data_IF_065428238074
#
_entry.id   IF_065428238074
#
_cell.length_a   1.000
_cell.length_b   1.000
_cell.length_c   1.000
_cell.angle_alpha   90.00
_cell.angle_beta   90.00
_cell.angle_gamma   90.00
#
_symmetry.space_group_name_H-M   'P 1'
#
loop_
_entity.id
_entity.type
_entity.pdbx_description
1 polymer ?
#
# COMPACT_ATOMS: atom_id res chain seq x y z
N UNK A 1 21.90 5.96 6.24
CA UNK A 1 21.36 7.07 5.09
C UNK A 1 20.28 6.38 3.99
N UNK A 2 20.50 5.01 3.88
CA UNK A 2 20.34 3.59 2.64
C UNK A 2 19.18 4.02 2.96
N UNK A 3 18.31 3.54 3.69
CA UNK A 3 16.92 3.23 3.90
C UNK A 3 15.93 4.07 3.40
N UNK A 4 15.90 5.50 3.47
CA UNK A 4 15.31 6.64 2.71
C UNK A 4 15.03 6.28 1.33
N UNK A 5 16.37 5.99 0.86
CA UNK A 5 16.59 5.68 -0.73
C UNK A 5 16.12 4.66 -0.79
N UNK A 6 15.59 3.31 -0.19
CA UNK A 6 15.28 2.42 -0.69
C UNK A 6 13.54 2.48 -0.19
N UNK A 7 13.12 3.01 0.68
CA UNK A 7 11.63 3.27 0.51
C UNK A 7 11.34 4.34 -0.50
N UNK A 8 11.62 5.46 -1.20
CA UNK A 8 11.67 6.23 -2.15
C UNK A 8 11.84 5.23 -3.57
N UNK A 9 12.86 4.17 -3.87
CA UNK A 9 12.75 3.51 -4.48
C UNK A 9 11.07 2.66 -4.76
N UNK A 10 11.34 2.03 -3.55
CA UNK A 10 9.85 0.71 -3.52
C UNK A 10 8.60 1.42 -3.64
N UNK A 11 8.17 2.92 -3.31
CA UNK A 11 6.98 3.66 -3.67
C UNK A 11 7.07 3.87 -4.96
N UNK A 12 8.46 4.28 -5.59
CA UNK A 12 8.24 4.61 -7.11
C UNK A 12 7.99 3.53 -7.82
N UNK A 13 8.58 2.24 -7.59
CA UNK A 13 7.64 0.97 -8.31
C UNK A 13 6.66 0.86 -7.72
N UNK A 14 5.69 0.74 -6.75
CA UNK A 14 4.68 0.75 -6.65
C UNK A 14 3.43 0.63 -8.03
N UNK A 15 2.97 -0.11 -8.52
CA UNK A 15 1.79 0.10 -9.48
C UNK A 15 0.66 -0.02 -8.70
N UNK A 16 -0.51 0.60 -8.78
CA UNK A 16 -1.53 0.68 -8.73
C UNK A 16 -2.21 -0.52 -7.85
N UNK A 17 -2.75 -1.31 -6.94
CA UNK A 17 -3.44 -1.92 -6.13
C UNK A 17 -1.98 -3.42 -5.68
N UNK A 18 -0.83 -2.00 -5.43
CA UNK A 18 -0.06 -2.94 -5.05
C UNK A 18 0.19 -2.66 -3.58
N UNK A 19 0.39 -3.42 -2.46
CA UNK A 19 0.51 -3.27 -0.64
C UNK A 19 2.13 -3.07 -0.75
N UNK A 20 2.78 -2.02 0.26
CA UNK A 20 3.99 -2.19 0.70
C UNK A 20 3.65 -2.45 2.03
N UNK A 21 4.13 -3.70 2.92
CA UNK A 21 4.11 -4.27 4.08
C UNK A 21 5.06 -3.67 5.39
N UNK A 22 4.92 -3.47 5.80
CA UNK A 22 5.93 -2.92 7.10
C UNK A 22 6.18 -4.64 7.85
N UNK A 23 7.01 -5.26 7.96
CA UNK A 23 7.09 -6.34 9.00
C UNK A 23 6.93 -5.61 10.24
N UNK A 24 5.82 -6.64 10.73
CA UNK A 24 5.25 -6.71 12.04
C UNK A 24 6.02 -6.87 13.25
N UNK A 25 6.46 -6.18 13.90
CA UNK A 25 6.90 -6.72 15.44
C UNK A 25 6.69 -6.27 16.34
N UNK A 26 6.71 -6.96 17.64
CA UNK A 26 5.26 -6.98 18.54
C UNK A 26 5.55 -5.74 19.55
N UNK A 27 6.57 -4.93 19.44
CA UNK A 27 6.35 -3.49 20.14
C UNK A 27 6.08 -2.29 19.08
N UNK A 28 6.07 -2.65 18.15
CA UNK A 28 5.86 -1.54 16.94
C UNK A 28 4.24 -1.89 16.17
N UNK A 29 3.34 -0.67 15.85
CA UNK A 29 2.16 -0.92 15.00
C UNK A 29 2.23 -1.35 13.68
N UNK A 30 1.42 -2.42 13.38
CA UNK A 30 1.45 -2.56 11.65
C UNK A 30 1.57 -1.58 11.02
N UNK A 31 2.24 -1.67 9.94
CA UNK A 31 2.06 0.08 9.08
C UNK A 31 1.70 -1.09 7.64
N UNK A 32 0.97 -0.37 6.83
CA UNK A 32 1.10 -0.81 5.83
C UNK A 32 0.75 0.32 4.61
N UNK A 33 1.14 0.10 3.26
CA UNK A 33 1.25 1.53 2.49
C UNK A 33 0.51 0.82 1.23
N UNK A 34 -0.50 1.43 0.70
CA UNK A 34 -1.30 1.06 -0.61
C UNK A 34 -1.21 2.30 -1.35
N UNK A 35 -0.90 1.39 -2.77
CA UNK A 35 -1.10 2.57 -3.95
C UNK A 35 -2.31 2.09 -4.36
N UNK A 36 -2.96 3.41 -4.95
CA UNK A 36 -4.18 3.59 -5.13
C UNK A 36 -4.63 4.60 -6.18
N UNK A 37 -5.21 4.50 -7.43
CA UNK A 37 -5.80 5.87 -8.48
C UNK A 37 -6.71 6.20 -7.53
N UNK A 38 -6.45 7.81 -7.73
CA UNK A 38 -7.89 9.09 -7.58
C UNK A 38 -7.56 9.99 -8.57
N UNK A 39 -8.92 10.17 -9.10
CA UNK A 39 -8.57 11.11 -9.96
C UNK A 39 -7.64 11.39 -11.00
N UNK A 40 -6.88 10.21 -11.43
CA UNK A 40 -6.27 10.19 -12.62
C UNK A 40 -4.63 9.96 -12.02
N UNK A 41 -4.43 10.59 -11.01
CA UNK A 41 -3.63 10.77 -10.00
C UNK A 41 -2.72 9.54 -9.11
N UNK A 42 -1.78 9.02 -9.21
CA UNK A 42 -1.11 8.00 -8.22
C UNK A 42 -1.25 7.92 -6.69
N UNK A 43 -1.45 8.31 -5.70
CA UNK A 43 -1.46 8.26 -4.09
C UNK A 43 -1.41 7.05 -3.45
N UNK A 44 -0.90 7.34 -2.34
CA UNK A 44 -0.12 6.29 -1.24
C UNK A 44 -1.17 6.63 -0.36
N UNK A 45 -1.14 5.50 0.48
CA UNK A 45 -2.05 5.65 1.33
C UNK A 45 -1.44 5.05 2.60
N UNK A 46 -1.29 5.54 4.06
CA UNK A 46 -0.66 4.71 5.20
C UNK A 46 -1.38 4.76 5.97
N UNK A 47 -1.48 3.16 6.14
CA UNK A 47 -2.50 2.60 7.39
C UNK A 47 -1.88 1.96 8.68
N UNK A 48 -2.23 1.97 9.72
CA UNK A 48 -1.43 2.07 10.79
C UNK A 48 -2.85 0.96 11.55
N UNK A 49 -2.64 -0.82 11.77
CA UNK A 49 -3.37 -1.21 11.80
C UNK A 49 -4.12 -1.59 11.13
N UNK A 50 -5.75 -0.49 11.04
CA UNK A 50 -6.66 -0.72 10.00
C UNK A 50 -7.46 0.50 10.66
N UNK A 51 -6.38 1.86 10.16
CA UNK A 51 -7.26 2.96 10.52
C UNK A 51 -6.27 3.53 9.75
N UNK A 52 -6.64 4.24 8.33
CA UNK A 52 -6.04 5.08 7.07
C UNK A 52 -5.21 6.21 8.37
N UNK A 53 -4.77 6.55 8.12
CA UNK A 53 -3.16 7.54 9.06
C UNK A 53 -2.96 8.87 7.93
N UNK A 54 -2.53 8.49 6.84
CA UNK A 54 -2.15 9.46 6.01
C UNK A 54 -2.21 9.11 4.65
N UNK A 55 -2.41 10.27 4.04
CA UNK A 55 -2.18 10.07 2.56
C UNK A 55 -1.64 11.16 1.61
N UNK A 56 -1.47 10.91 0.51
CA UNK A 56 -0.43 11.82 -0.22
C UNK A 56 -0.33 11.10 -1.88
N UNK A 57 -0.43 12.47 -2.94
CA UNK A 57 0.63 11.48 -4.22
C UNK A 57 1.99 12.33 -4.45
N UNK A 58 2.39 12.82 -3.22
CA UNK A 58 4.01 13.20 -2.75
C UNK A 58 4.81 12.13 -2.40
N UNK A 59 5.32 11.59 -3.23
CA UNK A 59 6.41 10.27 -2.39
C UNK A 59 7.42 10.69 -1.38
N UNK A 60 8.12 12.44 -1.25
CA UNK A 60 8.91 12.09 -0.34
C UNK A 60 8.19 12.78 0.92
N UNK A 61 7.13 13.19 0.53
CA UNK A 61 5.88 13.31 1.83
C UNK A 61 5.49 12.06 2.56
N UNK A 62 4.86 11.11 1.55
CA UNK A 62 4.92 9.93 2.07
C UNK A 62 6.13 9.07 3.14
N UNK A 63 7.39 8.86 2.98
CA UNK A 63 8.86 8.67 3.16
C UNK A 63 8.31 9.78 4.40
N UNK A 64 8.69 10.85 4.66
CA UNK A 64 8.86 11.97 5.77
C UNK A 64 8.13 11.78 6.55
N UNK A 65 6.45 10.87 6.47
CA UNK A 65 5.62 10.70 7.36
C UNK A 65 6.09 9.36 7.87
N UNK A 66 6.41 8.58 7.23
CA UNK A 66 6.70 7.05 7.61
C UNK A 66 7.93 7.14 8.76
N UNK A 67 8.82 7.74 7.95
CA UNK A 67 9.71 7.83 8.22
C UNK A 67 9.73 8.69 10.33
N UNK A 68 8.09 9.40 10.77
CA UNK A 68 8.23 9.79 11.71
C UNK A 68 7.53 8.70 12.42
N UNK A 69 6.62 7.71 11.66
CA UNK A 69 5.85 6.83 11.89
C UNK A 69 6.65 5.61 12.49
N UNK A 70 7.68 5.86 12.03
CA UNK A 70 8.73 4.25 12.53
C UNK A 70 10.03 4.85 11.86
N UNK A 71 11.23 5.32 13.33
CA UNK A 71 12.46 5.29 12.64
C UNK A 71 12.86 4.50 12.50
N UNK A 72 14.36 5.20 11.74
CA UNK A 72 14.79 4.06 10.00
C UNK A 72 15.73 2.86 11.05
N UNK A 73 16.10 2.47 12.46
CA UNK A 73 16.62 1.86 13.14
C UNK A 73 15.78 0.87 13.54
N UNK A 74 14.53 0.76 12.94
CA UNK A 74 13.61 -0.23 13.44
C UNK A 74 13.44 -1.35 12.14
N UNK A 75 14.05 -0.60 10.78
CA UNK A 75 14.39 -1.22 9.48
C UNK A 75 15.14 -2.32 8.84
N UNK A 76 15.23 -3.65 10.13
CA UNK A 76 16.19 -5.04 10.25
C UNK A 76 15.89 -5.59 9.28
N UNK A 77 14.17 -5.82 9.16
CA UNK A 77 13.89 -6.44 8.26
C UNK A 77 13.28 -6.53 6.98
N UNK A 78 13.07 -7.06 5.63
CA UNK A 78 12.42 -6.92 4.40
C UNK A 78 11.35 -6.82 4.16
N UNK A 79 11.18 -5.24 3.63
CA UNK A 79 9.70 -4.65 3.34
C UNK A 79 9.21 -5.72 2.05
N UNK A 80 7.73 -6.23 2.69
CA UNK A 80 7.34 -7.08 1.39
C UNK A 80 6.29 -6.32 0.31
N UNK A 81 6.70 -6.35 -0.64
CA UNK A 81 5.89 -6.23 -1.76
C UNK A 81 5.02 -6.89 -2.37
N UNK A 82 3.48 -6.63 -1.79
CA UNK A 82 2.33 -7.87 -2.41
C UNK A 82 1.71 -6.60 -3.35
N UNK A 83 1.46 -8.01 -4.38
CA UNK A 83 0.41 -7.11 -4.88
C UNK A 83 -1.47 -7.76 -4.23
N UNK A 84 -1.86 -6.58 -4.16
CA UNK A 84 -3.50 -6.85 -3.77
C UNK A 84 -4.47 -7.44 -5.14
N UNK A 85 -4.11 -8.83 -4.78
CA UNK A 85 -5.28 -9.97 -5.56
C UNK A 85 -6.71 -9.02 -5.48
N UNK A 86 -6.88 -8.63 -6.55
CA UNK A 86 -8.37 -7.96 -6.35
C UNK A 86 -9.34 -9.85 -6.56
N UNK A 87 -9.78 -9.90 -5.32
CA UNK A 87 -10.81 -11.10 -5.04
C UNK A 87 -11.93 -11.54 -5.65
N UNK A 88 -11.80 -12.72 -6.48
CA UNK A 88 -12.04 -12.40 -7.75
C UNK A 88 -13.77 -13.10 -7.57
N UNK A 89 -14.60 -11.51 -6.90
CA UNK A 89 -15.99 -12.14 -6.90
C UNK A 89 -17.15 -11.25 -7.63
N UNK A 90 -16.36 -10.20 -8.78
CA UNK A 90 -17.24 -9.72 -9.68
C UNK A 90 -17.06 -10.67 -11.01
N UNK A 91 -17.41 -11.64 -11.11
CA UNK A 91 -17.32 -12.38 -12.33
C UNK A 91 -18.85 -13.23 -12.31
N UNK A 92 -19.64 -12.73 -11.48
CA UNK A 92 -21.12 -13.52 -11.29
C UNK A 92 -22.24 -13.20 -11.48
N UNK A 93 -22.57 -11.86 -12.20
CA UNK A 93 -23.40 -10.89 -12.76
C UNK A 93 -23.46 -10.39 -13.86
N UNK A 94 -22.63 -11.51 -14.52
CA UNK A 94 -23.39 -10.91 -16.27
C UNK A 94 -23.80 -12.14 -17.10
N UNK A 95 -24.78 -12.96 -16.65
CA UNK A 95 -25.71 -14.57 -17.61
C UNK A 95 -26.83 -14.37 -17.11
N UNK A 96 -27.76 -13.50 -17.24
CA UNK A 96 -29.14 -13.09 -17.23
C UNK A 96 -29.54 -13.01 -18.57
N UNK A 97 -29.46 -14.95 -19.33
CA UNK A 97 -29.82 -14.70 -20.39
C UNK A 97 -30.35 -15.98 -20.63
N UNK A 98 -31.50 -16.32 -20.36
CA UNK A 98 -32.92 -17.28 -20.11
C UNK A 98 -33.53 -16.82 -21.28
N UNK A 99 -33.67 -17.08 -22.33
CA UNK A 99 -35.02 -16.80 -23.70
C UNK A 99 -35.51 -18.16 -23.22
N UNK A 100 -37.05 -17.91 -22.74
CA UNK A 100 -38.11 -18.84 -23.61
C UNK A 100 -39.33 -18.60 -24.57
N UNK A 101 -39.32 -18.74 -25.59
CA UNK A 101 -40.64 -18.86 -26.59
C UNK A 101 -40.83 -19.86 -26.68
#
# INVERSE_FOLDING_TARGET
MKHRQDLVQKLEVMTPHHVMLFPHHQKLPRVTVQCRMRGGLRHWWVEKGLEETYRSSDVEAVVDHLLQLRPLGSYHSPMILVREETSLEDAFESGAGRSHH
#
